data_IF_689186734475
#
_entry.id   IF_689186734475
#
_cell.length_a   1.000
_cell.length_b   1.000
_cell.length_c   1.000
_cell.angle_alpha   90.00
_cell.angle_beta   90.00
_cell.angle_gamma   90.00
#
_symmetry.space_group_name_H-M   'P 1'
#
loop_
_entity.id
_entity.type
_entity.pdbx_description
1 polymer ?
#
# COMPACT_ATOMS: atom_id res chain seq x y z
N UNK A 1 1.82 40.38 -4.61
CA UNK A 1 1.04 39.61 -3.43
C UNK A 1 1.57 38.10 -3.79
N UNK A 2 2.35 37.87 -2.27
CA UNK A 2 3.23 36.42 -2.01
C UNK A 2 2.00 35.73 -1.33
N UNK A 3 1.24 34.31 -1.68
CA UNK A 3 0.13 33.94 -1.42
C UNK A 3 1.48 32.70 -0.47
N UNK A 4 1.23 33.19 0.89
CA UNK A 4 2.06 32.25 1.85
C UNK A 4 1.44 31.19 2.75
N UNK A 5 0.24 30.72 1.28
CA UNK A 5 -0.84 29.57 1.37
C UNK A 5 -0.18 28.42 0.78
N UNK A 6 0.95 28.28 0.80
CA UNK A 6 1.73 26.75 0.38
C UNK A 6 2.49 25.93 1.21
N UNK A 7 3.08 26.84 2.20
CA UNK A 7 3.75 26.34 3.50
C UNK A 7 2.84 25.89 4.49
N UNK A 8 2.24 24.70 5.20
CA UNK A 8 2.21 24.47 6.55
C UNK A 8 0.40 24.04 6.08
N UNK A 9 0.03 23.51 5.69
CA UNK A 9 -1.45 22.65 6.15
C UNK A 9 -1.15 21.15 5.53
N UNK A 10 -0.48 20.64 6.46
CA UNK A 10 -1.21 18.94 5.87
C UNK A 10 -2.13 18.45 6.61
N UNK A 11 -3.05 17.84 5.91
CA UNK A 11 -3.81 16.86 6.11
C UNK A 11 -2.58 15.53 6.15
N UNK A 12 -2.01 15.09 6.98
CA UNK A 12 -1.21 13.94 6.64
C UNK A 12 -1.67 12.90 8.29
N UNK A 13 -2.36 11.51 8.01
CA UNK A 13 -2.27 10.55 6.63
C UNK A 13 -3.19 9.77 6.71
N UNK A 14 -4.01 9.69 4.99
CA UNK A 14 -4.69 8.13 5.47
C UNK A 14 -3.22 7.29 5.00
N UNK A 15 -2.84 6.84 6.24
CA UNK A 15 -1.60 6.22 6.59
C UNK A 15 -1.92 4.91 7.72
N UNK A 16 -1.98 3.43 7.43
CA UNK A 16 -2.08 3.01 8.20
C UNK A 16 -0.75 1.96 8.43
N UNK A 17 -0.10 1.62 9.58
CA UNK A 17 0.85 0.91 9.81
C UNK A 17 0.28 -0.59 10.08
N UNK A 18 0.92 -1.37 9.22
CA UNK A 18 0.65 -2.40 9.17
C UNK A 18 1.17 -3.63 10.68
N UNK A 19 0.71 -4.43 11.39
CA UNK A 19 1.41 -5.14 12.37
C UNK A 19 2.68 -5.45 11.96
N UNK A 20 3.64 -5.65 12.69
CA UNK A 20 5.19 -5.79 12.79
C UNK A 20 5.17 -7.24 12.40
N UNK A 21 4.34 -8.26 12.76
CA UNK A 21 4.33 -9.52 12.38
C UNK A 21 4.00 -9.94 10.68
N UNK A 22 3.12 -8.31 10.02
CA UNK A 22 3.07 -9.19 8.71
C UNK A 22 4.37 -9.25 8.31
N UNK A 23 4.36 -10.42 6.88
CA UNK A 23 5.16 -10.77 6.56
C UNK A 23 4.31 -11.50 5.47
N UNK A 24 5.40 -11.66 3.77
CA UNK A 24 4.75 -12.15 3.16
C UNK A 24 4.45 -13.69 3.11
N UNK A 25 4.63 -14.25 4.16
CA UNK A 25 4.45 -15.93 4.69
C UNK A 25 3.16 -15.24 5.29
N UNK A 26 2.62 -14.80 6.27
CA UNK A 26 1.77 -14.43 6.72
C UNK A 26 0.61 -14.16 5.72
N UNK A 27 0.80 -13.27 4.85
CA UNK A 27 -0.05 -12.83 4.16
C UNK A 27 -0.82 -14.09 3.11
N UNK A 28 0.42 -14.74 2.47
CA UNK A 28 -0.06 -15.53 1.27
C UNK A 28 -0.84 -16.76 2.30
N UNK A 29 -0.59 -17.15 3.77
CA UNK A 29 -1.33 -17.99 4.37
C UNK A 29 -2.56 -17.73 4.36
N UNK A 30 -2.91 -16.44 5.17
CA UNK A 30 -4.28 -15.38 5.27
C UNK A 30 -4.93 -15.44 3.69
N UNK A 31 -4.51 -15.36 2.49
CA UNK A 31 -5.12 -15.13 1.51
C UNK A 31 -5.15 -16.75 0.32
N UNK A 32 -4.27 -17.57 1.23
CA UNK A 32 -4.29 -18.87 0.74
C UNK A 32 -3.65 -19.01 -0.81
N UNK A 33 -2.74 -18.10 -0.95
CA UNK A 33 -2.06 -17.95 -1.77
C UNK A 33 -0.30 -17.66 -1.98
N UNK A 34 0.11 -18.19 -3.34
CA UNK A 34 1.80 -18.22 -3.55
C UNK A 34 2.63 -16.99 -2.46
N UNK A 35 3.29 -17.28 -1.81
CA UNK A 35 4.28 -16.05 -1.37
C UNK A 35 4.64 -15.66 -2.64
N UNK A 36 5.27 -15.96 -3.33
CA UNK A 36 5.78 -15.35 -4.92
C UNK A 36 4.45 -14.50 -5.23
N UNK A 37 3.41 -14.98 -5.69
CA UNK A 37 2.34 -13.80 -6.19
C UNK A 37 1.90 -12.68 -4.73
N UNK A 38 2.12 -12.98 -3.58
CA UNK A 38 2.38 -11.16 -2.46
C UNK A 38 3.45 -10.79 -2.59
N UNK A 39 4.76 -11.46 -2.79
CA UNK A 39 5.89 -10.34 -3.41
C UNK A 39 5.50 -9.57 -4.46
N UNK A 40 5.30 -9.90 -5.44
CA UNK A 40 4.83 -9.41 -6.78
C UNK A 40 3.67 -8.09 -6.51
N UNK A 41 2.74 -8.90 -5.60
CA UNK A 41 1.60 -7.52 -5.86
C UNK A 41 1.96 -6.74 -4.53
N UNK A 42 2.68 -7.42 -3.68
CA UNK A 42 3.30 -6.19 -2.53
C UNK A 42 4.60 -4.97 -3.60
N UNK A 43 5.26 -5.67 -4.45
CA UNK A 43 6.36 -4.78 -5.41
C UNK A 43 5.41 -3.92 -6.26
N UNK A 44 4.05 -3.99 -6.66
CA UNK A 44 3.25 -3.44 -7.28
C UNK A 44 2.85 -2.35 -6.69
N UNK A 45 2.26 -2.84 -5.41
CA UNK A 45 1.54 -1.81 -4.44
C UNK A 45 2.78 -0.80 -4.33
N UNK A 46 4.28 -0.99 -4.08
CA UNK A 46 5.05 -0.22 -3.59
C UNK A 46 5.44 0.77 -5.24
N UNK A 47 5.22 0.38 -5.97
CA UNK A 47 6.02 1.07 -7.36
C UNK A 47 4.31 2.05 -7.46
N UNK A 48 3.41 1.65 -7.44
CA UNK A 48 2.10 2.20 -7.35
C UNK A 48 2.37 3.69 -6.36
N UNK A 49 2.72 3.46 -5.00
CA UNK A 49 3.36 4.29 -4.05
C UNK A 49 1.88 3.94 -3.27
N UNK A 50 1.52 2.51 -3.22
CA UNK A 50 0.54 2.59 -1.57
C UNK A 50 1.09 1.92 -0.95
N UNK A 51 1.71 1.43 -1.20
CA UNK A 51 2.31 0.45 0.03
C UNK A 51 3.87 1.26 0.40
N UNK A 52 4.23 1.82 1.42
CA UNK A 52 5.43 2.31 1.78
C UNK A 52 6.03 1.79 2.91
N UNK A 53 7.43 1.78 2.50
CA UNK A 53 8.67 1.00 3.37
C UNK A 53 8.89 -0.08 2.84
N UNK A 54 10.23 -0.71 3.08
CA UNK A 54 10.81 -1.89 2.48
C UNK A 54 11.14 -2.45 3.70
N UNK A 55 11.52 -1.49 4.94
CA UNK A 55 11.76 -2.08 6.43
C UNK A 55 10.12 -1.98 6.83
N UNK A 56 10.27 -3.33 7.85
CA UNK A 56 9.07 -2.70 9.30
C UNK A 56 9.10 -2.23 10.26
N UNK A 57 7.90 -1.59 10.45
CA UNK A 57 6.29 -1.93 9.64
C UNK A 57 6.04 -1.68 8.35
N UNK A 58 5.28 -2.00 7.53
CA UNK A 58 4.86 -1.94 6.07
C UNK A 58 3.92 -0.66 6.72
N UNK A 59 3.83 0.35 5.86
CA UNK A 59 2.98 1.17 5.91
C UNK A 59 1.86 1.12 4.52
N UNK A 60 0.50 1.75 4.65
CA UNK A 60 -0.44 1.47 3.37
C UNK A 60 -0.29 2.84 3.93
N UNK A 61 -0.36 4.21 2.12
CA UNK A 61 -0.33 4.97 2.42
C UNK A 61 -1.87 5.62 1.51
N UNK A 62 -2.82 6.35 1.76
CA UNK A 62 -3.47 6.62 0.78
C UNK A 62 -4.79 5.55 0.94
N UNK A 63 -5.21 4.87 2.28
CA UNK A 63 -6.57 4.52 2.71
C UNK A 63 -7.41 4.40 1.62
N UNK A 64 -7.99 5.52 1.31
CA UNK A 64 -9.56 5.82 0.50
C UNK A 64 -8.72 5.30 -0.72
N UNK A 65 -7.60 5.00 -1.38
CA UNK A 65 -7.45 4.27 -2.64
C UNK A 65 -7.64 2.63 -2.37
N UNK A 66 -6.90 2.89 -1.31
CA UNK A 66 -7.16 1.21 -0.64
C UNK A 66 -8.66 0.64 -0.84
N UNK A 67 -9.37 1.19 0.11
CA UNK A 67 -10.65 0.47 0.13
C UNK A 67 -11.63 1.15 -1.26
N UNK A 68 -11.45 1.98 -2.31
CA UNK A 68 -11.98 1.56 -3.18
C UNK A 68 -11.37 0.74 -4.41
N UNK A 69 -10.23 0.52 -4.27
CA UNK A 69 -9.67 -0.74 -4.75
C UNK A 69 -10.52 -2.24 -4.23
N UNK A 70 -10.75 -2.19 -3.02
CA UNK A 70 -10.94 -3.61 -2.63
C UNK A 70 -12.57 -3.27 -2.97
N UNK A 71 -13.09 -2.23 -2.80
CA UNK A 71 -14.70 -2.29 -3.54
C UNK A 71 -14.86 -2.91 -5.06
N UNK A 72 -13.85 -2.19 -5.66
CA UNK A 72 -13.49 -2.89 -7.58
C UNK A 72 -13.45 -4.37 -7.52
N UNK A 73 -13.16 -4.94 -6.53
CA UNK A 73 -11.96 -6.13 -7.18
C UNK A 73 -11.21 -6.47 -7.76
N UNK A 74 -10.92 -4.86 -8.44
CA UNK A 74 -9.34 -4.82 -9.03
C UNK A 74 -8.13 -4.95 -8.75
N UNK A 75 -7.88 -5.95 -9.06
CA UNK A 75 -6.40 -5.98 -7.79
C UNK A 75 -5.35 -5.75 -9.26
N UNK A 76 -4.59 -4.91 -8.78
CA UNK A 76 -3.83 -3.49 -9.69
C UNK A 76 -2.61 -5.06 -10.07
N UNK A 77 -2.87 -5.70 -10.78
CA UNK A 77 -1.91 -6.96 -11.23
C UNK A 77 -1.29 -6.30 -12.97
N UNK A 78 -0.77 -5.41 -12.88
CA UNK A 78 0.11 -5.92 -14.43
C UNK A 78 1.12 -6.33 -14.64
N UNK A 79 1.14 -7.18 -14.16
CA UNK A 79 2.17 -8.67 -14.34
C UNK A 79 1.58 -8.80 -16.13
N UNK A 80 3.15 -7.86 -16.46
CA UNK A 80 3.73 -8.12 -17.73
C UNK A 80 2.86 -7.71 -19.23
N UNK A 81 3.67 -6.52 -19.64
CA UNK A 81 3.45 -6.94 -21.12
C UNK A 81 4.53 -6.72 -21.47
#
# INVERSE_FOLDING_TARGET
>A
MYSLTSSGFHPSPNYIELPTFTSYDVLADMANVSKSLVSLVCKALREDGMLVSSQKPWAIIDVKKFVMLLEQEEIPINAAK
#
